data_IF_586349869447
#
_entry.id   IF_586349869447
#
_cell.length_a   1.000
_cell.length_b   1.000
_cell.length_c   1.000
_cell.angle_alpha   90.00
_cell.angle_beta   90.00
_cell.angle_gamma   90.00
#
_symmetry.space_group_name_H-M   'P 1'
#
loop_
_entity.id
_entity.type
_entity.pdbx_description
1 polymer ?
#
# COMPACT_ATOMS: atom_id res chain seq x y z
N UNK A 1 -13.69 17.23 1.85
CA UNK A 1 -12.66 16.62 2.69
C UNK A 1 -11.71 17.77 2.94
N UNK A 2 -11.21 18.17 4.50
CA UNK A 2 -10.43 18.29 4.64
C UNK A 2 -8.87 17.85 4.75
N UNK A 3 -7.74 18.51 3.66
CA UNK A 3 -6.47 17.99 3.41
C UNK A 3 -5.90 18.52 4.30
N UNK A 4 -4.48 17.83 4.86
CA UNK A 4 -3.22 18.89 5.92
C UNK A 4 -2.07 18.34 4.86
N UNK A 5 -1.58 19.77 4.77
CA UNK A 5 0.01 20.20 4.72
C UNK A 5 0.25 19.83 6.18
N UNK A 6 1.59 19.29 6.20
CA UNK A 6 1.92 18.86 7.24
C UNK A 6 3.86 19.21 7.14
N UNK A 7 4.55 19.20 8.42
CA UNK A 7 5.76 18.97 8.54
C UNK A 7 6.38 17.89 9.51
N UNK A 8 6.51 16.91 9.32
CA UNK A 8 6.99 15.58 10.18
C UNK A 8 8.54 16.40 10.69
N UNK A 9 9.10 16.09 12.01
CA UNK A 9 10.45 16.10 12.64
C UNK A 9 10.92 14.78 13.39
N UNK A 10 11.64 14.56 13.18
CA UNK A 10 12.45 13.33 14.15
C UNK A 10 12.97 14.39 15.13
N UNK A 11 12.64 13.86 16.62
CA UNK A 11 13.14 14.50 17.80
C UNK A 11 14.80 14.61 17.68
N UNK A 12 15.07 13.18 17.67
CA UNK A 12 16.48 12.91 18.15
C UNK A 12 17.53 13.08 16.92
N UNK A 13 17.03 12.85 15.94
CA UNK A 13 18.09 12.75 14.53
C UNK A 13 18.04 14.35 13.71
N UNK A 14 16.79 14.97 13.95
CA UNK A 14 16.53 16.50 13.66
C UNK A 14 15.70 16.19 12.01
N UNK A 15 16.03 14.82 11.10
CA UNK A 15 15.72 14.45 9.95
C UNK A 15 13.83 15.04 9.71
N UNK A 16 13.85 16.27 8.46
CA UNK A 16 12.21 16.37 8.41
C UNK A 16 11.63 15.83 7.40
N UNK A 17 10.37 15.89 7.04
CA UNK A 17 9.13 15.34 6.03
C UNK A 17 8.48 16.08 5.67
N UNK A 18 8.26 16.59 5.07
CA UNK A 18 7.29 17.75 4.19
C UNK A 18 6.13 16.34 3.64
N UNK A 19 4.72 16.25 3.78
CA UNK A 19 4.29 15.41 3.66
C UNK A 19 2.35 16.06 3.58
N UNK A 20 1.50 15.42 2.78
CA UNK A 20 -0.41 16.00 2.61
C UNK A 20 -1.14 14.45 3.07
N UNK A 21 -2.16 14.81 3.89
CA UNK A 21 -2.92 13.77 4.23
C UNK A 21 -4.45 14.42 4.47
N UNK A 22 -5.03 13.07 4.30
CA UNK A 22 -6.47 13.81 4.78
C UNK A 22 -7.31 13.02 5.83
N UNK A 23 -5.86 12.06 6.81
CA UNK A 23 -6.27 11.68 7.57
C UNK A 23 -5.61 12.64 9.07
N UNK A 24 -5.78 12.25 10.08
CA UNK A 24 -5.45 12.97 11.26
C UNK A 24 -3.52 12.91 10.99
N UNK A 25 -3.26 14.28 10.63
CA UNK A 25 -1.86 14.50 10.76
C UNK A 25 -0.75 13.98 12.07
N UNK A 26 -1.36 14.19 13.04
CA UNK A 26 -0.61 13.27 14.47
C UNK A 26 -0.42 12.10 14.73
N UNK A 27 -1.49 11.27 14.14
CA UNK A 27 -1.59 9.75 14.07
C UNK A 27 -1.04 9.72 12.41
N UNK A 28 -1.23 9.79 11.50
CA UNK A 28 -0.19 9.63 10.35
C UNK A 28 1.16 9.58 10.25
N UNK A 29 1.67 8.46 9.94
CA UNK A 29 3.20 8.20 10.14
C UNK A 29 3.70 8.60 9.29
N UNK A 30 3.25 8.82 8.02
CA UNK A 30 3.79 9.03 6.62
C UNK A 30 3.89 8.34 5.51
N UNK A 31 4.01 8.50 4.46
CA UNK A 31 4.11 7.75 3.15
C UNK A 31 5.68 7.37 2.80
N UNK A 32 6.47 8.46 2.97
CA UNK A 32 7.61 8.74 2.10
C UNK A 32 8.90 7.39 2.57
N UNK A 33 9.59 6.87 1.52
CA UNK A 33 10.30 5.82 1.21
C UNK A 33 11.30 5.70 2.44
N UNK A 34 12.02 6.79 2.25
CA UNK A 34 13.30 7.14 2.78
C UNK A 34 13.00 7.74 3.94
N UNK A 35 11.97 8.42 4.85
CA UNK A 35 11.07 8.75 5.99
C UNK A 35 10.63 7.67 6.80
N UNK A 36 9.86 7.16 6.07
CA UNK A 36 9.89 5.32 7.12
C UNK A 36 10.76 4.77 7.45
N UNK A 37 11.77 4.16 6.17
CA UNK A 37 13.21 3.51 6.43
C UNK A 37 14.20 4.17 7.85
N UNK A 38 14.07 5.66 8.13
CA UNK A 38 14.94 6.24 9.09
C UNK A 38 13.96 6.39 10.36
N UNK A 39 12.49 6.15 10.12
CA UNK A 39 11.94 5.76 11.44
C UNK A 39 12.19 4.22 12.32
N UNK A 40 12.03 3.32 10.87
CA UNK A 40 12.15 1.88 11.32
C UNK A 40 14.18 1.70 12.29
N UNK A 41 14.80 2.45 11.94
CA UNK A 41 16.48 2.86 12.05
C UNK A 41 16.22 3.47 13.60
N UNK A 42 15.93 4.53 13.88
CA UNK A 42 15.89 5.36 14.36
C UNK A 42 14.82 5.55 15.47
N UNK A 43 13.68 4.76 15.28
CA UNK A 43 12.82 4.94 16.38
C UNK A 43 11.24 5.85 15.68
N UNK A 44 10.40 6.07 16.47
CA UNK A 44 9.54 6.91 16.02
C UNK A 44 8.83 8.29 16.95
N UNK A 45 9.92 8.57 17.82
CA UNK A 45 9.73 9.70 18.36
C UNK A 45 9.61 10.96 17.62
N UNK A 46 8.60 11.51 16.74
CA UNK A 46 8.22 12.60 15.71
C UNK A 46 7.48 13.75 16.45
N UNK A 47 7.85 15.12 16.04
CA UNK A 47 6.99 15.98 16.25
C UNK A 47 6.20 16.34 15.03
N UNK A 48 4.91 16.81 14.95
CA UNK A 48 3.93 16.59 13.84
C UNK A 48 4.09 18.28 13.84
N UNK A 49 3.74 19.29 12.48
CA UNK A 49 3.18 20.70 12.52
C UNK A 49 2.65 20.12 11.56
N UNK A 50 1.26 21.12 11.69
CA UNK A 50 0.57 21.50 10.66
C UNK A 50 0.78 23.09 9.92
N UNK A 51 0.95 22.92 8.75
CA UNK A 51 1.60 24.25 7.71
C UNK A 51 0.64 24.85 7.58
N UNK A 52 -0.34 23.85 6.85
CA UNK A 52 -1.67 24.67 5.67
C UNK A 52 -2.71 23.06 5.61
N UNK A 53 -3.83 23.97 5.90
CA UNK A 53 -5.20 23.31 5.88
C UNK A 53 -6.36 23.76 4.84
N UNK A 54 -6.52 22.76 3.64
CA UNK A 54 -7.65 23.54 2.99
C UNK A 54 -8.56 22.31 2.25
N UNK A 55 -9.62 22.38 2.07
CA UNK A 55 -10.52 21.16 1.09
C UNK A 55 -10.24 20.97 -0.62
N UNK A 56 -9.20 22.05 -0.92
CA UNK A 56 -8.87 22.35 -2.15
C UNK A 56 -7.48 21.24 -2.60
N UNK A 57 -7.88 20.45 -3.29
CA UNK A 57 -6.25 19.79 -3.45
C UNK A 57 -5.15 20.56 -4.47
N UNK A 58 -5.74 21.71 -5.03
CA UNK A 58 -5.08 22.46 -5.95
C UNK A 58 -4.29 23.91 -4.95
N UNK A 59 -4.77 24.08 -4.02
CA UNK A 59 -4.26 24.75 -3.06
C UNK A 59 -3.49 24.12 -2.01
N UNK A 60 -3.27 22.95 -1.82
CA UNK A 60 -2.83 22.13 -1.12
C UNK A 60 -1.38 21.72 -1.87
N UNK A 61 -1.58 21.86 -3.53
CA UNK A 61 0.00 21.30 -4.70
C UNK A 61 0.02 22.67 -4.55
N UNK A 62 -0.18 24.20 -4.88
CA UNK A 62 0.38 25.47 -4.58
C UNK A 62 1.37 25.43 -3.61
N UNK A 63 1.11 25.17 -2.27
CA UNK A 63 1.60 25.46 -0.52
C UNK A 63 2.27 24.86 -0.77
N UNK A 64 2.52 23.44 -0.97
CA UNK A 64 3.50 22.30 -1.14
C UNK A 64 4.46 22.76 -2.01
N UNK A 65 3.99 23.17 -2.94
CA UNK A 65 5.49 23.12 -4.24
C UNK A 65 6.16 24.18 -3.41
N UNK A 66 5.40 25.28 -3.12
CA UNK A 66 6.39 26.46 -2.70
C UNK A 66 7.04 26.58 -1.08
N UNK A 67 6.98 25.12 -0.50
CA UNK A 67 7.67 25.15 0.70
C UNK A 67 8.41 23.96 0.16
N UNK A 68 8.77 23.01 -0.46
CA UNK A 68 9.58 22.25 -1.33
C UNK A 68 10.60 22.96 -2.13
N UNK A 69 10.52 24.38 -2.49
CA UNK A 69 11.45 24.96 -3.65
C UNK A 69 11.80 25.96 -2.47
N UNK A 70 10.84 26.57 -1.09
CA UNK A 70 11.81 27.24 0.15
C UNK A 70 12.81 26.33 0.99
N UNK A 71 12.26 25.24 1.23
CA UNK A 71 13.04 24.68 2.17
C UNK A 71 14.07 24.00 1.16
N UNK A 72 14.34 23.66 -0.07
CA UNK A 72 14.93 22.56 -1.31
C UNK A 72 14.75 21.59 -0.47
N UNK A 73 13.79 21.33 0.19
CA UNK A 73 13.65 19.65 0.25
C UNK A 73 14.42 18.73 -0.24
N UNK A 74 14.53 18.25 -1.57
CA UNK A 74 14.52 17.29 -2.32
C UNK A 74 16.48 17.04 -2.57
N UNK A 75 17.11 18.21 -3.08
CA UNK A 75 18.34 18.33 -2.33
C UNK A 75 19.22 18.56 -0.85
N UNK A 76 18.19 18.45 0.26
CA UNK A 76 18.73 19.13 1.59
C UNK A 76 18.81 17.83 2.14
N UNK A 77 20.17 17.46 2.66
CA UNK A 77 19.90 16.49 3.67
C UNK A 77 19.19 16.65 5.04
N UNK A 78 18.52 17.40 5.18
CA UNK A 78 17.65 17.85 6.74
C UNK A 78 16.03 16.96 6.20
N UNK A 79 16.18 16.59 5.30
CA UNK A 79 14.54 16.74 4.21
C UNK A 79 14.87 14.66 3.73
N UNK A 80 13.95 14.09 4.49
CA UNK A 80 13.57 12.78 4.21
C UNK A 80 13.37 12.76 2.64
N UNK A 81 12.44 14.18 2.08
CA UNK A 81 11.55 13.83 0.41
C UNK A 81 12.67 13.60 -0.65
N UNK A 82 12.22 12.54 -1.80
CA UNK A 82 13.06 12.57 -2.62
C UNK A 82 12.38 13.08 -3.94
N UNK A 83 11.29 13.68 -3.62
CA UNK A 83 10.51 14.25 -4.37
C UNK A 83 9.77 15.54 -3.62
N UNK A 84 10.01 16.74 -4.81
CA UNK A 84 8.66 17.67 -4.07
C UNK A 84 7.20 17.28 -4.09
N UNK A 85 6.87 18.08 -2.68
CA UNK A 85 5.61 17.64 -2.43
C UNK A 85 4.48 18.54 -3.06
N UNK A 86 4.01 18.03 -4.32
CA UNK A 86 3.33 18.60 -5.82
C UNK A 86 2.05 17.89 -5.21
N UNK A 87 1.52 17.31 -4.33
CA UNK A 87 -0.02 16.93 -3.57
C UNK A 87 -0.25 15.98 -4.24
N UNK A 88 -0.07 15.07 -5.58
CA UNK A 88 -0.19 14.18 -6.80
C UNK A 88 0.25 12.54 -5.96
N UNK A 89 1.16 12.35 -4.88
CA UNK A 89 1.94 11.55 -4.12
C UNK A 89 3.12 10.86 -5.22
N UNK A 90 3.37 9.68 -5.10
CA UNK A 90 4.37 8.93 -6.18
C UNK A 90 3.87 8.58 -6.96
N UNK A 91 2.28 8.34 -7.41
CA UNK A 91 1.96 8.25 -8.58
C UNK A 91 2.14 8.48 -9.96
N UNK A 92 2.82 10.06 -9.39
CA UNK A 92 3.41 10.92 -11.04
C UNK A 92 4.66 10.66 -10.60
N UNK A 93 5.37 9.74 -11.51
CA UNK A 93 6.48 9.58 -11.76
C UNK A 93 6.51 10.47 -13.08
N UNK A 94 7.14 11.23 -13.46
CA UNK A 94 8.10 11.98 -14.38
C UNK A 94 8.54 10.81 -15.70
N UNK A 95 7.31 11.14 -17.10
CA UNK A 95 8.05 10.55 -18.40
C UNK A 95 9.43 9.92 -18.42
N UNK A 96 10.31 10.95 -18.33
CA UNK A 96 11.70 10.91 -18.45
C UNK A 96 12.58 9.76 -16.96
N UNK A 97 11.60 10.46 -15.68
CA UNK A 97 12.07 9.42 -14.27
C UNK A 97 11.82 8.08 -14.65
N UNK A 98 10.50 7.93 -15.53
CA UNK A 98 10.20 6.11 -15.39
C UNK A 98 10.44 5.94 -16.80
N UNK A 99 10.84 6.40 -17.56
CA UNK A 99 11.71 5.87 -19.00
C UNK A 99 13.39 5.55 -18.53
N UNK A 100 14.15 6.30 -17.65
CA UNK A 100 15.46 6.09 -16.92
C UNK A 100 15.44 4.88 -16.26
N UNK A 101 14.45 4.30 -15.26
CA UNK A 101 13.95 3.49 -14.39
C UNK A 101 13.87 2.13 -15.12
N UNK A 102 13.19 2.28 -16.13
CA UNK A 102 12.34 1.22 -17.11
C UNK A 102 14.17 0.65 -18.03
N UNK A 103 14.72 1.86 -18.14
CA UNK A 103 16.19 1.29 -19.01
C UNK A 103 16.88 1.13 -17.93
N UNK A 104 17.13 1.58 -16.57
CA UNK A 104 17.75 0.81 -16.06
C UNK A 104 17.62 -0.61 -16.00
N UNK A 105 16.31 -1.22 -15.79
CA UNK A 105 15.76 -2.62 -15.37
C UNK A 105 16.02 -3.18 -16.41
N UNK A 106 15.65 -2.91 -18.14
CA UNK A 106 16.36 -3.36 -19.06
C UNK A 106 17.66 -4.36 -19.58
N UNK A 107 17.22 -5.57 -19.48
CA UNK A 107 18.25 -6.67 -19.42
C UNK A 107 18.80 -7.44 -18.11
N UNK A 108 18.55 -6.88 -16.97
CA UNK A 108 18.16 -7.20 -16.03
C UNK A 108 17.49 -8.45 -15.44
N UNK A 109 18.35 -9.77 -14.97
CA UNK A 109 17.16 -10.99 -15.19
C UNK A 109 16.66 -10.34 -13.41
N UNK A 110 15.35 -11.25 -13.84
CA UNK A 110 14.45 -11.23 -12.58
C UNK A 110 15.28 -11.86 -11.26
N UNK A 111 15.29 -11.10 -10.19
CA UNK A 111 15.81 -11.92 -8.85
C UNK A 111 15.62 -12.73 -8.41
N UNK A 112 14.49 -13.90 -8.59
CA UNK A 112 14.34 -14.54 -8.87
C UNK A 112 14.15 -15.57 -10.04
N UNK A 113 14.71 -15.35 -10.99
CA UNK A 113 14.99 -16.25 -12.31
C UNK A 113 15.74 -17.09 -11.80
N UNK A 114 15.28 -18.39 -12.13
CA UNK A 114 16.21 -19.91 -11.54
C UNK A 114 16.29 -20.40 -10.36
N UNK A 115 15.85 -19.35 -9.46
CA UNK A 115 15.53 -19.66 -7.90
C UNK A 115 14.61 -20.96 -7.78
N UNK A 116 14.34 -21.99 -7.51
CA UNK A 116 13.07 -22.71 -7.02
C UNK A 116 12.65 -21.87 -5.92
N UNK A 117 11.13 -21.33 -6.53
CA UNK A 117 11.01 -20.90 -4.91
C UNK A 117 10.64 -21.68 -3.72
N UNK A 118 11.66 -21.82 -2.63
CA UNK A 118 11.57 -22.33 -1.78
C UNK A 118 10.33 -22.32 -0.99
N UNK A 119 9.27 -23.58 -1.62
CA UNK A 119 7.73 -23.44 -0.67
C UNK A 119 8.30 -23.15 0.51
N UNK A 120 7.32 -21.75 1.11
CA UNK A 120 7.33 -21.93 2.47
C UNK A 120 6.55 -22.99 2.84
N UNK A 121 7.02 -23.65 4.04
CA UNK A 121 6.77 -24.96 4.28
C UNK A 121 5.65 -24.10 5.55
N UNK A 122 3.82 -24.10 4.96
CA UNK A 122 3.28 -23.71 5.38
C UNK A 122 3.57 -24.35 7.00
N UNK A 123 3.81 -23.31 7.70
CA UNK A 123 3.71 -23.80 9.53
C UNK A 123 1.74 -24.09 9.67
N UNK A 124 1.64 -25.31 10.12
CA UNK A 124 0.45 -26.02 10.07
C UNK A 124 -0.09 -25.90 11.95
N UNK A 125 0.41 -24.51 12.14
CA UNK A 125 0.11 -24.02 13.49
C UNK A 125 -1.44 -23.15 13.20
N UNK A 126 -2.42 -23.75 13.13
CA UNK A 126 -3.61 -23.63 13.05
C UNK A 126 -4.04 -21.94 12.99
N UNK A 127 -3.59 -21.09 12.67
CA UNK A 127 -4.14 -19.92 13.18
C UNK A 127 -3.28 -18.37 11.93
N UNK A 128 -4.04 -19.01 10.62
CA UNK A 128 -3.66 -17.88 9.43
C UNK A 128 -4.85 -16.49 9.39
N UNK A 129 -5.39 -16.27 9.79
CA UNK A 129 -6.45 -14.83 9.45
C UNK A 129 -6.01 -14.53 8.43
N UNK A 130 -6.26 -14.70 7.20
CA UNK A 130 -5.91 -14.14 6.07
C UNK A 130 -7.65 -13.17 5.91
N UNK A 131 -7.18 -12.06 5.40
CA UNK A 131 -7.97 -11.17 5.27
C UNK A 131 -9.02 -11.27 4.21
N UNK A 132 -9.40 -12.78 3.53
CA UNK A 132 -10.11 -12.84 2.82
C UNK A 132 -11.66 -14.03 2.96
N UNK A 133 -11.68 -14.16 4.63
CA UNK A 133 -12.70 -14.76 4.70
C UNK A 133 -12.50 -16.66 4.75
N UNK A 134 -11.68 -17.52 4.18
CA UNK A 134 -11.55 -18.49 3.47
C UNK A 134 -10.85 -19.55 4.68
N UNK A 135 -11.87 -20.31 4.97
CA UNK A 135 -11.35 -21.08 5.78
C UNK A 135 -10.08 -21.78 5.62
N UNK A 136 -10.17 -21.65 7.41
CA UNK A 136 -8.70 -21.79 8.05
C UNK A 136 -8.81 -23.42 8.20
N UNK A 137 -7.19 -24.23 7.66
CA UNK A 137 -7.23 -25.68 8.41
C UNK A 137 -7.29 -26.61 7.19
N UNK A 138 -7.71 -26.44 5.80
CA UNK A 138 -7.60 -27.23 5.09
C UNK A 138 -6.55 -26.81 3.85
N UNK A 139 -5.28 -28.26 3.20
CA UNK A 139 -4.52 -27.75 2.36
C UNK A 139 -5.44 -27.69 1.02
N UNK A 140 -5.35 -27.00 0.05
CA UNK A 140 -5.86 -26.63 -0.41
C UNK A 140 -5.86 -27.58 -1.81
N UNK A 141 -5.09 -28.77 -2.00
CA UNK A 141 -4.82 -30.05 -2.36
C UNK A 141 -6.01 -30.89 -2.19
N UNK A 142 -6.02 -30.95 -0.94
CA UNK A 142 -7.65 -31.76 -0.26
C UNK A 142 -8.85 -31.58 -0.75
N UNK A 143 -9.12 -29.91 -1.32
CA UNK A 143 -10.33 -29.59 -1.80
C UNK A 143 -10.57 -29.89 -3.50
N UNK A 144 -9.52 -30.15 -4.00
CA UNK A 144 -9.39 -30.69 -5.76
C UNK A 144 -10.12 -32.17 -6.36
N UNK A 145 -9.92 -32.88 -4.81
CA UNK A 145 -10.61 -34.02 -5.23
C UNK A 145 -11.83 -34.98 -4.93
N UNK A 146 -11.99 -33.59 -3.28
CA UNK A 146 -13.52 -34.28 -2.99
C UNK A 146 -14.38 -33.26 -4.01
N UNK A 147 -15.33 -34.30 -4.19
CA UNK A 147 -16.67 -34.16 -4.87
C UNK A 147 -17.27 -33.30 -3.65
N UNK A 148 -17.35 -31.90 -4.46
CA UNK A 148 -18.50 -30.84 -3.47
C UNK A 148 -19.50 -31.71 -3.44
N UNK A 149 -20.28 -31.20 -2.40
CA UNK A 149 -21.92 -31.89 -2.18
C UNK A 149 -22.69 -31.19 -2.78
N UNK A 150 -23.48 -32.23 -3.50
CA UNK A 150 -24.60 -31.45 -4.36
C UNK A 150 -25.86 -31.47 -3.73
N UNK A 151 -26.37 -30.79 -4.12
CA UNK A 151 -27.95 -30.52 -3.36
C UNK A 151 -29.12 -30.73 -5.18
N UNK A 152 -30.04 -30.95 -4.98
CA UNK A 152 -31.43 -31.11 -5.77
C UNK A 152 -32.28 -29.41 -5.95
N UNK A 153 -31.98 -28.99 -6.67
CA UNK A 153 -32.45 -27.21 -6.87
C UNK A 153 -34.28 -27.86 -6.54
N UNK A 154 -34.54 -27.53 -5.30
CA UNK A 154 -36.66 -27.57 -5.13
C UNK A 154 -37.09 -27.03 -6.88
N UNK A 155 -36.85 -26.15 -7.22
CA UNK A 155 -37.98 -25.69 -8.83
C UNK A 155 -37.85 -26.67 -9.73
N UNK A 156 -36.53 -27.08 -10.09
CA UNK A 156 -36.01 -27.59 -11.20
C UNK A 156 -35.40 -28.93 -11.14
N UNK A 157 -35.78 -29.36 -10.31
CA UNK A 157 -34.56 -30.93 -9.40
C UNK A 157 -33.41 -31.30 -10.36
N UNK A 158 -33.06 -30.44 -10.56
CA UNK A 158 -31.74 -30.76 -10.99
C UNK A 158 -30.74 -31.11 -9.98
N UNK A 159 -29.58 -32.00 -9.79
CA UNK A 159 -28.65 -31.72 -8.90
C UNK A 159 -27.25 -31.06 -9.34
N UNK A 160 -26.81 -29.73 -8.32
CA UNK A 160 -26.38 -28.85 -8.59
C UNK A 160 -25.37 -28.65 -7.57
N UNK A 161 -23.85 -28.24 -7.63
CA UNK A 161 -22.92 -28.16 -6.71
C UNK A 161 -23.73 -26.96 -5.65
N UNK A 162 -23.47 -27.12 -4.41
CA UNK A 162 -24.23 -25.81 -3.41
C UNK A 162 -23.62 -24.17 -3.95
N UNK A 163 -21.99 -24.21 -3.96
CA UNK A 163 -21.99 -23.26 -4.32
C UNK A 163 -22.40 -22.71 -5.88
N UNK A 164 -23.16 -23.58 -6.37
CA UNK A 164 -23.76 -23.01 -7.78
C UNK A 164 -25.57 -22.40 -7.87
N UNK A 165 -25.52 -22.95 -6.43
CA UNK A 165 -27.12 -23.26 -6.51
C UNK A 165 -27.82 -21.69 -6.22
N UNK A 166 -27.16 -20.83 -5.40
CA UNK A 166 -27.50 -19.71 -5.80
C UNK A 166 -27.62 -18.83 -6.53
N UNK A 167 -26.38 -18.86 -7.84
CA UNK A 167 -25.91 -18.10 -9.49
C UNK A 167 -26.32 -18.82 -10.16
N UNK A 168 -26.82 -19.76 -10.59
CA UNK A 168 -27.84 -20.51 -11.44
C UNK A 168 -28.91 -20.95 -11.28
N UNK A 169 -29.32 -20.63 -10.36
CA UNK A 169 -30.85 -21.56 -9.94
C UNK A 169 -31.51 -21.04 -8.60
N UNK A 170 -31.42 -19.81 -9.10
CA UNK A 170 -32.33 -18.21 -7.71
C UNK A 170 -33.46 -17.96 -9.04
N UNK A 171 -34.51 -18.54 -9.01
CA UNK A 171 -35.85 -18.96 -9.71
C UNK A 171 -36.76 -17.64 -9.32
N UNK A 172 -36.27 -16.74 -8.16
CA UNK A 172 -36.89 -14.84 -8.46
C UNK A 172 -36.78 -14.36 -9.30
#
# INVERSE_FOLDING_TARGET
MTIFLYQKTHNETGLMYLGKTSNNPFSYKGSGKYWKRHLAKHGKDVSTKILYTSDSLKDIQKVGLYYSKLWNIVESKKWANLVNENGQGFDFMPQKVRQKVSNTMKGRPAPNKGLKQKHKKHRVDGNYNGSNGKLVGVPRYDLRNKARPRVSCITCDREVDVANLSRYHSHF
#
